data_IF_715187541699
#
_entry.id   IF_715187541699
#
_cell.length_a   1.000
_cell.length_b   1.000
_cell.length_c   1.000
_cell.angle_alpha   90.00
_cell.angle_beta   90.00
_cell.angle_gamma   90.00
#
_symmetry.space_group_name_H-M   'P 1'
#
loop_
_entity.id
_entity.type
_entity.pdbx_description
1 polymer ?
#
# COMPACT_ATOMS: atom_id res chain seq x y z
N UNK A 1 11.50 13.12 20.59
CA UNK A 1 11.91 12.78 19.30
C UNK A 1 12.95 13.15 18.42
N UNK A 2 13.39 11.87 17.78
CA UNK A 2 14.48 11.43 17.12
C UNK A 2 14.44 11.66 15.54
N UNK A 3 15.63 12.30 14.60
CA UNK A 3 15.46 11.82 13.67
C UNK A 3 16.53 10.49 13.41
N UNK A 4 16.62 10.01 12.17
CA UNK A 4 17.28 8.78 11.35
C UNK A 4 17.45 9.09 10.11
N UNK A 5 18.14 8.70 9.84
CA UNK A 5 18.17 8.69 8.09
C UNK A 5 17.16 7.53 7.27
N UNK A 6 16.80 7.86 6.19
CA UNK A 6 16.19 7.40 5.44
C UNK A 6 16.78 6.59 4.03
N UNK A 7 17.19 5.11 4.13
CA UNK A 7 17.76 5.17 2.81
C UNK A 7 16.96 4.23 1.49
N UNK A 8 17.06 4.46 0.47
CA UNK A 8 16.97 4.42 -0.82
C UNK A 8 18.08 3.36 -1.37
N UNK A 9 17.65 2.66 -1.75
CA UNK A 9 18.91 1.53 -2.50
C UNK A 9 18.84 1.76 -4.19
N UNK A 10 19.81 1.47 -4.57
CA UNK A 10 19.41 1.38 -6.02
C UNK A 10 18.25 1.04 -7.19
N UNK A 11 17.49 1.62 -7.94
CA UNK A 11 16.55 1.94 -8.46
C UNK A 11 15.12 1.55 -7.00
N UNK A 12 15.08 1.95 -6.06
CA UNK A 12 14.33 2.15 -5.28
C UNK A 12 12.86 3.49 -5.96
N UNK A 13 11.68 3.08 -5.34
CA UNK A 13 11.26 3.84 -6.17
C UNK A 13 10.06 4.14 -4.99
N UNK A 14 9.34 5.41 -5.21
CA UNK A 14 8.44 6.01 -4.10
C UNK A 14 7.08 6.72 -4.64
N UNK A 15 6.45 6.25 -4.26
CA UNK A 15 4.71 7.09 -5.17
C UNK A 15 4.68 8.27 -4.55
N UNK A 16 3.52 8.96 -5.37
CA UNK A 16 3.60 10.34 -4.87
C UNK A 16 2.90 10.11 -3.43
N UNK A 17 3.31 11.16 -2.60
CA UNK A 17 2.43 11.05 -1.16
C UNK A 17 2.70 10.07 -0.38
N UNK A 18 3.62 8.98 -0.67
CA UNK A 18 4.54 8.68 0.57
C UNK A 18 4.58 9.25 1.54
N UNK A 19 5.16 8.31 2.47
CA UNK A 19 5.67 9.04 4.08
C UNK A 19 6.13 7.94 4.52
N UNK A 20 7.72 8.18 4.48
CA UNK A 20 8.57 7.39 5.23
C UNK A 20 9.22 8.10 6.50
N UNK A 21 8.99 7.01 7.37
CA UNK A 21 9.37 7.77 8.47
C UNK A 21 11.11 7.45 8.59
N UNK A 22 11.44 7.56 9.66
CA UNK A 22 13.02 7.44 9.99
C UNK A 22 13.56 6.34 9.99
N UNK A 23 14.34 6.06 9.74
CA UNK A 23 15.35 4.32 10.04
C UNK A 23 15.22 3.74 9.16
N UNK A 24 13.51 3.96 8.04
CA UNK A 24 13.61 2.68 7.34
C UNK A 24 14.44 2.96 6.12
N UNK A 25 14.44 1.51 5.65
CA UNK A 25 15.49 1.60 4.06
C UNK A 25 14.29 0.58 3.12
N UNK A 26 14.39 1.02 2.07
CA UNK A 26 13.32 0.85 0.91
C UNK A 26 14.86 0.27 -0.13
N UNK A 27 14.81 -1.35 -0.13
CA UNK A 27 15.87 -1.79 -1.10
C UNK A 27 15.84 -1.79 -2.26
N UNK A 28 17.18 -2.48 -3.14
CA UNK A 28 17.10 -2.18 -4.37
C UNK A 28 16.19 -2.73 -5.18
N UNK A 29 15.56 -1.98 -6.19
CA UNK A 29 14.60 -2.04 -7.20
C UNK A 29 13.19 -2.16 -6.54
N UNK A 30 13.20 -1.89 -4.88
CA UNK A 30 12.21 -1.85 -4.60
C UNK A 30 10.81 -0.89 -4.64
N UNK A 31 9.68 -1.18 -4.74
CA UNK A 31 8.45 -0.32 -4.99
C UNK A 31 7.53 0.01 -3.27
N UNK A 32 7.19 1.22 -3.74
CA UNK A 32 6.40 2.28 -2.28
C UNK A 32 4.99 2.79 -3.39
N UNK A 33 3.75 2.28 -2.91
CA UNK A 33 2.73 2.90 -3.95
C UNK A 33 2.49 4.05 -3.60
N UNK A 34 1.35 4.87 -4.34
CA UNK A 34 1.41 6.15 -3.72
C UNK A 34 0.21 5.99 -2.44
N UNK A 35 0.23 7.12 -1.83
CA UNK A 35 0.11 7.52 -0.40
C UNK A 35 -0.04 6.69 0.75
N UNK A 36 1.03 5.71 0.60
CA UNK A 36 1.54 4.80 1.51
C UNK A 36 2.09 5.00 2.53
N UNK A 37 2.40 4.56 3.68
CA UNK A 37 3.03 4.80 5.43
C UNK A 37 3.67 3.77 5.11
N UNK A 38 5.60 4.04 5.22
CA UNK A 38 6.57 3.16 5.99
C UNK A 38 6.58 3.59 7.51
N UNK A 39 6.77 2.30 8.04
CA UNK A 39 6.73 2.82 9.82
C UNK A 39 8.20 3.01 10.05
N UNK A 40 9.07 3.52 11.17
CA UNK A 40 9.99 3.70 11.42
C UNK A 40 11.28 2.32 11.67
N UNK A 41 12.25 2.44 11.15
CA UNK A 41 12.70 1.12 10.66
C UNK A 41 12.04 0.14 10.04
N UNK A 42 11.46 0.29 9.36
CA UNK A 42 10.73 -0.95 8.33
C UNK A 42 11.73 -1.02 6.92
N UNK A 43 11.81 -2.18 6.93
CA UNK A 43 12.64 -2.43 5.55
C UNK A 43 11.54 -2.91 4.30
N UNK A 44 11.16 -2.35 3.27
CA UNK A 44 10.79 -2.50 2.49
C UNK A 44 12.10 -4.03 1.26
N UNK A 45 11.51 -4.87 1.21
CA UNK A 45 12.36 -6.03 0.50
C UNK A 45 12.92 -5.66 -1.13
N UNK A 46 13.60 -6.11 -1.19
CA UNK A 46 14.61 -5.98 -2.44
C UNK A 46 13.36 -6.71 -3.72
N UNK A 47 13.02 -5.56 -4.96
CA UNK A 47 12.62 -5.86 -6.04
C UNK A 47 11.05 -6.51 -5.92
N UNK A 48 10.77 -5.84 -4.71
CA UNK A 48 9.31 -6.32 -4.21
C UNK A 48 8.25 -4.58 -4.26
N UNK A 49 7.07 -5.21 -4.17
CA UNK A 49 5.87 -4.31 -4.30
C UNK A 49 5.48 -4.09 -3.39
N UNK A 50 4.98 -2.93 -2.52
CA UNK A 50 3.95 -2.50 -1.26
C UNK A 50 3.20 -1.38 -1.32
N UNK A 51 2.06 -1.66 -0.98
CA UNK A 51 1.44 -0.01 -0.55
C UNK A 51 0.47 -0.42 0.83
N UNK A 52 -0.25 0.81 0.79
CA UNK A 52 -1.10 0.93 2.60
C UNK A 52 -0.45 2.09 3.10
N UNK A 53 -1.28 2.44 4.18
CA UNK A 53 -1.15 3.22 5.37
C UNK A 53 -1.47 2.50 6.88
N UNK A 54 -0.50 1.31 7.25
CA UNK A 54 0.73 1.28 7.19
C UNK A 54 1.04 0.20 6.09
N UNK A 55 2.28 0.63 4.98
CA UNK A 55 2.20 -0.92 3.95
C UNK A 55 1.98 -2.24 4.53
N UNK A 56 1.39 -2.88 3.38
CA UNK A 56 1.93 -4.32 3.43
C UNK A 56 2.03 -4.70 1.59
N UNK A 57 1.48 -6.43 1.55
CA UNK A 57 2.42 -6.17 -0.31
C UNK A 57 1.59 -5.67 -0.91
N UNK A 58 2.01 -5.31 -1.65
CA UNK A 58 0.65 -4.73 -2.79
C UNK A 58 -0.24 -5.64 -3.44
N UNK A 59 -1.28 -6.04 -3.17
CA UNK A 59 -2.52 -6.29 -4.40
C UNK A 59 -3.17 -5.86 -5.16
N UNK A 60 -3.48 -6.42 -6.31
CA UNK A 60 -3.90 -6.91 -7.02
C UNK A 60 -5.43 -5.66 -6.90
N UNK A 61 -5.99 -5.01 -7.64
CA UNK A 61 -7.21 -3.99 -7.13
C UNK A 61 -8.41 -5.03 -8.04
N UNK A 62 -9.25 -5.61 -7.02
CA UNK A 62 -9.85 -6.10 -7.46
C UNK A 62 -11.43 -4.95 -7.49
N UNK A 63 -12.00 -4.52 -8.50
CA UNK A 63 -12.88 -3.57 -8.52
C UNK A 63 -14.01 -4.50 -9.11
N UNK A 64 -14.94 -4.00 -7.85
CA UNK A 64 -16.83 -3.84 -7.82
C UNK A 64 -17.41 -3.39 -8.86
N UNK A 65 -18.26 -4.18 -9.53
CA UNK A 65 -19.28 -3.30 -10.31
C UNK A 65 -20.05 -2.17 -9.15
N UNK A 66 -19.95 -0.77 -9.36
CA UNK A 66 -20.71 0.18 -8.64
C UNK A 66 -22.40 -0.23 -9.19
N UNK A 67 -23.18 -0.64 -8.38
CA UNK A 67 -24.50 -0.91 -8.53
C UNK A 67 -25.10 -0.10 -7.66
N UNK A 68 -25.95 1.31 -8.75
CA UNK A 68 -26.95 1.60 -7.66
C UNK A 68 -27.57 1.12 -6.67
N UNK A 69 -28.06 2.05 -5.51
CA UNK A 69 -28.56 1.34 -4.06
C UNK A 69 -29.95 0.92 -4.53
N UNK A 70 -30.29 0.94 -5.42
CA UNK A 70 -31.86 0.46 -6.09
C UNK A 70 -31.48 -1.26 -6.71
N UNK A 71 -30.25 -1.44 -6.97
CA UNK A 71 -30.06 -2.60 -7.71
C UNK A 71 -29.30 -3.67 -6.40
N UNK A 72 -29.05 -3.25 -5.59
CA UNK A 72 -28.58 -3.87 -3.99
C UNK A 72 -29.32 -4.21 -3.50
N UNK A 73 -30.58 -3.61 -3.20
CA UNK A 73 -31.74 -4.26 -2.46
C UNK A 73 -32.46 -5.78 -3.13
N UNK A 74 -32.30 -5.61 -4.22
CA UNK A 74 -33.24 -7.08 -5.19
C UNK A 74 -31.57 -8.17 -4.64
N UNK A 75 -30.87 -8.21 -4.57
CA UNK A 75 -29.72 -9.22 -4.52
C UNK A 75 -29.61 -10.13 -3.24
N UNK A 76 -29.77 -9.17 -1.58
CA UNK A 76 -29.74 -9.80 -0.59
C UNK A 76 -30.57 -10.36 0.27
N UNK A 77 -31.69 -11.03 -1.05
CA UNK A 77 -32.83 -11.36 -0.53
C UNK A 77 -32.53 -13.33 -1.05
N UNK A 78 -32.03 -13.30 -2.00
CA UNK A 78 -31.87 -14.69 -3.11
C UNK A 78 -30.73 -15.48 -1.92
N UNK A 79 -29.56 -15.21 -1.11
CA UNK A 79 -28.40 -15.92 -0.69
C UNK A 79 -28.86 -16.55 0.38
N UNK A 80 -30.11 -16.71 0.93
CA UNK A 80 -30.26 -17.04 2.63
C UNK A 80 -31.50 -18.64 1.93
N UNK A 81 -30.64 -19.69 1.18
CA UNK A 81 -31.18 -21.40 1.44
C UNK A 81 -30.18 -21.94 1.42
#
# INVERSE_FOLDING_TARGET
>A
MSMDTVTLDAGATLGPHSVILPAARIAREATVGPASLVMRGELVPEASRWSGNPIGPWREVTLGRYLPAEAAAGAATAGRR
#
